data_IF_037396000343
#
_entry.id   IF_037396000343
#
_cell.length_a   1.000
_cell.length_b   1.000
_cell.length_c   1.000
_cell.angle_alpha   90.00
_cell.angle_beta   90.00
_cell.angle_gamma   90.00
#
_symmetry.space_group_name_H-M   'P 1'
#
loop_
_entity.id
_entity.type
_entity.pdbx_description
1 polymer ?
#
# COMPACT_ATOMS: atom_id res chain seq x y z
N UNK A 1 -12.37 18.66 -15.21
CA UNK A 1 -11.10 18.69 -13.74
C UNK A 1 -12.01 17.85 -13.13
N UNK A 2 -10.96 16.83 -12.57
CA UNK A 2 -11.31 16.35 -10.84
C UNK A 2 -10.78 17.25 -10.24
N UNK A 3 -11.60 17.65 -8.90
CA UNK A 3 -11.25 18.25 -7.84
C UNK A 3 -10.35 17.25 -7.33
N UNK A 4 -9.16 18.61 -6.31
CA UNK A 4 -8.27 17.94 -4.94
C UNK A 4 -9.39 16.81 -4.70
N UNK A 5 -10.09 17.02 -3.89
CA UNK A 5 -11.67 16.48 -2.87
C UNK A 5 -11.72 14.91 -4.13
N UNK A 6 -12.12 14.63 -5.19
CA UNK A 6 -11.85 13.54 -5.80
C UNK A 6 -11.53 12.70 -6.15
N UNK A 7 -9.85 13.49 -6.24
CA UNK A 7 -8.83 12.30 -5.77
C UNK A 7 -8.87 11.76 -4.75
N UNK A 8 -9.33 12.65 -3.70
CA UNK A 8 -8.67 12.10 -2.07
C UNK A 8 -9.91 11.02 -1.86
N UNK A 9 -11.08 11.30 -1.87
CA UNK A 9 -12.20 10.41 -2.05
C UNK A 9 -12.12 8.73 -2.85
N UNK A 10 -11.68 9.35 -3.44
CA UNK A 10 -10.76 7.48 -4.82
C UNK A 10 -9.63 6.95 -4.23
N UNK A 11 -8.30 7.92 -3.91
CA UNK A 11 -7.58 7.41 -3.21
C UNK A 11 -8.21 6.39 -1.56
N UNK A 12 -8.72 7.16 -1.20
CA UNK A 12 -9.05 6.23 0.22
C UNK A 12 -10.14 4.93 -0.08
N UNK A 13 -11.29 5.25 -0.97
CA UNK A 13 -12.04 4.39 -1.20
C UNK A 13 -11.19 2.86 -2.30
N UNK A 14 -9.86 3.13 -3.07
CA UNK A 14 -8.95 2.19 -3.02
C UNK A 14 -8.71 1.13 -2.29
N UNK A 15 -7.64 2.06 -1.55
CA UNK A 15 -6.96 1.70 -0.25
C UNK A 15 -7.60 1.08 0.47
N UNK A 16 -8.25 1.48 1.13
CA UNK A 16 -8.91 0.93 2.16
C UNK A 16 -9.81 -0.30 1.80
N UNK A 17 -9.77 -1.00 0.65
CA UNK A 17 -10.34 -1.83 0.24
C UNK A 17 -9.22 -3.15 -0.47
N UNK A 18 -8.21 -2.14 -0.93
CA UNK A 18 -7.02 -3.30 -1.04
C UNK A 18 -6.49 -3.68 -0.67
N UNK A 19 -5.59 -3.32 0.29
CA UNK A 19 -4.59 -3.78 1.74
C UNK A 19 -3.35 -4.19 1.17
N UNK A 20 -2.68 -4.55 0.15
CA UNK A 20 -1.59 -4.79 -1.09
C UNK A 20 0.00 -4.06 -0.61
N UNK A 21 -0.30 -2.90 0.03
CA UNK A 21 0.92 -2.11 0.46
C UNK A 21 1.54 -2.66 1.96
N UNK A 22 0.02 -2.94 2.66
CA UNK A 22 0.37 -3.61 3.95
C UNK A 22 0.61 -4.78 4.44
N UNK A 23 0.10 -5.92 3.11
CA UNK A 23 -0.18 -7.15 3.85
C UNK A 23 1.06 -7.95 3.57
N UNK A 24 2.67 -7.03 2.92
CA UNK A 24 3.79 -7.77 2.77
C UNK A 24 3.62 -7.83 1.11
N UNK A 25 2.69 -8.21 0.45
CA UNK A 25 2.80 -8.94 -0.68
C UNK A 25 4.07 -7.67 -1.75
N UNK A 26 3.98 -6.20 -1.27
CA UNK A 26 4.67 -5.41 -2.07
C UNK A 26 5.73 -5.16 -1.24
N UNK A 27 6.20 -4.97 -0.01
CA UNK A 27 7.28 -4.31 0.95
C UNK A 27 7.32 -5.30 2.18
N UNK A 28 8.74 -5.66 2.45
CA UNK A 28 9.32 -6.69 3.45
C UNK A 28 8.95 -5.29 5.21
N UNK A 29 8.98 -3.96 4.55
CA UNK A 29 9.44 -3.08 5.69
C UNK A 29 8.63 -1.34 4.84
N UNK A 30 8.65 -0.61 5.75
CA UNK A 30 8.81 0.37 4.93
C UNK A 30 9.15 1.47 6.03
N UNK A 31 10.11 2.47 5.39
CA UNK A 31 11.20 3.31 5.76
C UNK A 31 9.86 4.60 6.66
N UNK A 32 10.43 4.61 7.56
CA UNK A 32 9.83 5.94 8.74
C UNK A 32 10.57 7.21 8.53
N UNK A 33 10.01 8.24 8.70
CA UNK A 33 10.98 9.74 8.71
C UNK A 33 11.12 10.01 10.28
N UNK A 34 12.81 9.52 9.89
CA UNK A 34 13.00 9.51 11.44
C UNK A 34 12.97 9.04 12.69
N UNK A 35 13.31 9.17 13.73
CA UNK A 35 12.67 9.12 15.11
C UNK A 35 11.50 8.99 15.50
N UNK A 36 10.82 10.25 15.54
CA UNK A 36 9.63 11.09 15.98
C UNK A 36 7.95 10.76 14.89
N UNK A 37 8.81 10.10 13.61
CA UNK A 37 7.61 9.40 13.02
C UNK A 37 7.72 8.09 13.54
N UNK A 38 8.92 7.25 14.18
CA UNK A 38 9.32 5.77 14.25
C UNK A 38 8.05 5.60 15.97
N UNK A 39 8.58 6.71 16.98
CA UNK A 39 7.75 7.18 18.66
C UNK A 39 6.45 7.18 18.04
N UNK A 40 6.10 7.61 17.41
CA UNK A 40 4.32 7.84 16.85
C UNK A 40 3.92 6.49 16.26
N UNK A 41 4.62 5.99 15.51
CA UNK A 41 3.87 4.59 15.13
C UNK A 41 4.07 3.66 16.21
N UNK A 42 5.00 3.27 16.97
CA UNK A 42 5.09 2.59 18.14
C UNK A 42 4.09 2.93 18.98
N UNK A 43 3.50 4.07 19.66
CA UNK A 43 2.71 4.24 20.09
C UNK A 43 1.34 4.30 19.56
N UNK A 44 0.76 4.02 18.27
CA UNK A 44 -0.28 3.74 17.99
C UNK A 44 -0.01 1.88 17.91
N UNK A 45 0.73 1.23 18.48
CA UNK A 45 1.05 -0.01 18.59
C UNK A 45 1.59 -1.09 17.14
N UNK A 46 2.11 0.01 16.18
CA UNK A 46 3.06 -0.91 15.27
C UNK A 46 4.31 -1.18 15.53
N UNK A 47 5.12 -2.01 14.56
CA UNK A 47 6.86 -3.12 14.83
C UNK A 47 7.20 -1.85 14.25
N UNK A 48 8.01 -1.28 14.71
CA UNK A 48 9.47 -0.41 13.94
C UNK A 48 10.31 -1.18 14.41
N UNK A 49 11.06 -1.30 14.01
CA UNK A 49 12.97 -1.43 13.99
C UNK A 49 13.50 -0.37 13.87
N UNK A 50 14.55 -0.37 14.19
CA UNK A 50 15.81 -0.02 13.87
C UNK A 50 17.17 -0.31 12.38
N UNK A 51 17.52 0.24 11.92
CA UNK A 51 18.44 -0.67 10.73
C UNK A 51 19.56 0.10 11.34
N UNK A 52 20.27 -0.59 10.40
CA UNK A 52 21.73 0.36 10.30
C UNK A 52 21.77 1.50 9.56
N UNK A 53 22.49 2.56 10.12
CA UNK A 53 22.46 3.90 10.32
C UNK A 53 21.69 4.83 10.46
N UNK A 54 20.81 4.07 11.55
CA UNK A 54 19.91 5.14 12.23
C UNK A 54 18.78 5.18 11.19
N UNK A 55 18.50 4.65 10.54
CA UNK A 55 16.98 4.15 9.81
C UNK A 55 15.69 3.78 10.47
N UNK A 56 14.98 4.02 10.36
CA UNK A 56 13.48 3.33 11.51
C UNK A 56 12.54 2.77 10.08
N UNK A 57 12.37 1.50 10.42
CA UNK A 57 11.52 0.68 9.60
C UNK A 57 9.89 0.18 10.41
N UNK A 58 9.03 0.79 9.56
CA UNK A 58 7.98 -0.49 9.89
C UNK A 58 7.91 -1.68 9.24
N UNK A 59 8.07 -2.57 10.20
CA UNK A 59 8.04 -3.86 9.61
C UNK A 59 6.78 -4.40 8.44
N UNK A 60 6.55 -5.33 7.92
CA UNK A 60 5.05 -5.90 6.91
C UNK A 60 5.06 -7.06 7.79
N UNK A 61 3.90 -7.71 7.45
CA UNK A 61 2.82 -7.02 7.55
C UNK A 61 2.41 -6.47 8.24
N UNK A 62 2.00 -4.84 8.36
CA UNK A 62 1.58 -4.06 9.04
C UNK A 62 0.74 -4.54 9.82
N UNK A 63 0.61 -3.86 11.51
CA UNK A 63 -0.26 -4.73 12.57
C UNK A 63 -1.62 -3.64 12.39
N UNK A 64 -1.36 -2.12 11.73
CA UNK A 64 -2.67 -1.65 11.12
C UNK A 64 -3.56 -2.35 10.25
N UNK A 65 -3.54 -3.12 9.78
CA UNK A 65 -4.32 -4.09 8.74
C UNK A 65 -4.85 -4.94 9.26
N UNK A 66 -6.16 -4.31 9.39
CA UNK A 66 -7.27 -5.14 9.47
C UNK A 66 -8.40 -5.62 8.33
N UNK A 67 -8.34 -6.48 8.40
CA UNK A 67 -8.95 -7.57 7.30
C UNK A 67 -8.17 -6.63 5.54
N UNK A 68 -8.62 -5.29 5.44
CA UNK A 68 -8.63 -5.09 4.03
C UNK A 68 -7.96 -3.21 4.14
N UNK A 69 -8.44 -3.21 5.63
CA UNK A 69 -8.45 -1.64 5.65
C UNK A 69 -7.48 -1.35 6.91
N UNK A 70 -6.87 -0.06 6.99
CA UNK A 70 -5.86 0.36 7.50
C UNK A 70 -6.68 0.93 8.80
N UNK A 71 -6.24 0.80 9.99
CA UNK A 71 -7.08 1.02 11.20
C UNK A 71 -6.64 2.08 11.85
N UNK A 72 -5.69 2.77 11.45
CA UNK A 72 -4.93 4.31 11.59
C UNK A 72 -4.59 5.28 10.42
N UNK A 73 -5.38 4.91 9.38
CA UNK A 73 -5.79 5.54 7.94
C UNK A 73 -5.62 6.97 7.77
N UNK A 74 -6.28 7.42 8.80
CA UNK A 74 -5.45 8.87 9.04
C UNK A 74 -4.54 9.65 9.82
N UNK A 75 -3.70 8.73 10.28
CA UNK A 75 -2.26 8.78 10.70
C UNK A 75 -1.31 8.01 9.82
N UNK A 76 -1.43 7.68 9.00
CA UNK A 76 -0.62 6.64 7.98
C UNK A 76 1.07 7.74 8.37
N UNK A 77 1.91 7.00 8.01
CA UNK A 77 3.32 7.59 8.02
C UNK A 77 3.75 8.08 7.08
N UNK A 78 4.33 8.97 6.49
CA UNK A 78 4.79 9.57 5.50
C UNK A 78 4.89 8.83 4.36
N UNK A 79 5.93 7.46 4.62
CA UNK A 79 5.95 6.60 3.08
C UNK A 79 4.84 6.06 2.35
N UNK A 80 3.74 5.32 3.36
CA UNK A 80 2.44 4.78 3.20
C UNK A 80 1.52 6.33 3.14
N UNK A 81 1.38 7.33 2.75
CA UNK A 81 0.64 8.47 2.24
C UNK A 81 1.16 9.05 0.95
N UNK A 82 1.95 9.04 0.88
CA UNK A 82 3.14 9.71 -0.48
C UNK A 82 3.10 8.60 -1.75
N UNK A 83 2.97 7.31 -0.86
CA UNK A 83 3.13 5.81 -2.34
C UNK A 83 1.55 6.04 -2.93
N UNK A 84 2.35 5.76 -4.45
CA UNK A 84 1.07 6.19 -5.07
C UNK A 84 1.47 4.93 -6.33
N UNK A 85 0.14 3.35 -6.34
CA UNK A 85 0.47 2.73 -7.05
C UNK A 85 -0.25 2.61 -8.41
N UNK A 86 0.36 1.84 -9.71
CA UNK A 86 0.02 2.29 -10.81
C UNK A 86 -1.52 1.97 -10.67
N UNK A 87 -2.03 1.16 -10.29
CA UNK A 87 -3.79 0.53 -10.12
C UNK A 87 -4.44 2.30 -9.74
N UNK A 88 -4.15 2.69 -8.48
CA UNK A 88 -4.23 4.27 -7.99
C UNK A 88 -3.82 5.40 -9.14
N UNK A 89 -2.89 5.77 -9.51
CA UNK A 89 -2.57 6.14 -10.74
C UNK A 89 -3.81 6.37 -11.35
N UNK A 90 -4.43 4.90 -12.58
CA UNK A 90 -4.96 5.35 -13.41
C UNK A 90 -6.06 5.38 -12.85
N UNK A 91 -6.72 5.20 -11.55
CA UNK A 91 -8.35 5.20 -11.57
C UNK A 91 -8.45 7.10 -11.31
N UNK A 92 -7.37 7.36 -10.95
CA UNK A 92 -7.08 8.73 -10.40
C UNK A 92 -7.41 9.69 -12.13
N UNK A 93 -6.88 9.41 -13.29
CA UNK A 93 -6.70 9.70 -14.62
C UNK A 93 -7.70 9.53 -15.34
N UNK A 94 -8.41 8.50 -14.30
CA UNK A 94 -9.83 8.06 -15.01
C UNK A 94 -9.61 7.09 -16.45
N UNK A 95 -8.34 6.19 -16.66
CA UNK A 95 -7.98 5.40 -17.11
C UNK A 95 -8.51 3.70 -16.59
N UNK A 96 -8.59 4.06 -15.52
CA UNK A 96 -8.78 2.48 -14.87
C UNK A 96 -10.35 2.75 -14.39
N UNK A 97 -11.29 2.35 -14.04
CA UNK A 97 -12.64 2.68 -13.41
C UNK A 97 -12.30 1.91 -11.51
N UNK A 98 -12.65 2.47 -10.69
CA UNK A 98 -12.49 1.39 -9.58
C UNK A 98 -12.80 0.30 -9.66
N UNK A 99 -13.87 -0.13 -9.59
CA UNK A 99 -14.51 -1.37 -10.28
C UNK A 99 -13.66 -2.77 -10.66
N UNK A 100 -12.62 -2.05 -11.73
CA UNK A 100 -11.67 -2.53 -12.45
C UNK A 100 -10.83 -3.12 -11.39
N UNK A 101 -9.82 -2.00 -11.24
CA UNK A 101 -8.77 -1.93 -10.27
C UNK A 101 -8.78 -2.97 -8.64
N UNK A 102 -10.28 -3.02 -8.19
CA UNK A 102 -10.41 -4.14 -7.68
C UNK A 102 -10.82 -5.29 -7.27
N UNK A 103 -11.30 -5.80 -8.89
CA UNK A 103 -11.39 -6.81 -10.04
C UNK A 103 -10.20 -7.80 -9.39
N UNK A 104 -8.77 -6.82 -10.74
CA UNK A 104 -7.48 -6.64 -10.55
C UNK A 104 -7.05 -7.25 -8.92
N UNK A 105 -6.87 -6.43 -7.83
CA UNK A 105 -6.68 -7.13 -6.07
C UNK A 105 -7.06 -8.07 -5.99
N UNK A 106 -8.55 -8.34 -6.30
CA UNK A 106 -9.04 -9.85 -5.55
C UNK A 106 -8.41 -11.07 -6.62
N UNK A 107 -7.76 -10.55 -7.81
CA UNK A 107 -7.04 -11.84 -8.89
C UNK A 107 -5.86 -11.97 -8.04
N UNK A 108 -5.26 -10.60 -7.89
CA UNK A 108 -3.67 -11.17 -7.04
C UNK A 108 -3.84 -11.89 -5.76
N UNK A 109 -5.01 -11.67 -4.84
CA UNK A 109 -5.24 -11.78 -3.61
C UNK A 109 -5.76 -13.65 -3.99
N UNK A 110 -6.44 -14.14 -5.02
CA UNK A 110 -6.43 -15.22 -5.20
C UNK A 110 -5.56 -16.28 -5.60
N UNK A 111 -4.16 -15.55 -6.46
CA UNK A 111 -3.67 -16.29 -7.07
C UNK A 111 -2.59 -16.38 -5.40
N UNK A 112 -2.61 -15.51 -4.56
CA UNK A 112 -1.32 -15.41 -3.27
C UNK A 112 -2.17 -16.77 -2.35
N UNK A 113 -3.33 -16.32 -2.03
CA UNK A 113 -4.38 -17.59 -1.33
C UNK A 113 -3.87 -18.99 -2.02
N UNK A 114 -3.44 -19.33 -2.83
CA UNK A 114 -3.86 -20.37 -3.67
C UNK A 114 -2.20 -21.16 -3.84
N UNK A 115 -1.23 -20.21 -3.02
CA UNK A 115 0.35 -20.85 -3.36
C UNK A 115 0.69 -20.21 -4.96
N UNK A 116 -0.25 -19.70 -5.34
CA UNK A 116 0.48 -19.48 -7.16
C UNK A 116 1.84 -17.78 -6.84
N UNK A 117 2.44 -17.46 -6.78
CA UNK A 117 3.62 -17.18 -5.67
C UNK A 117 4.15 -16.44 -7.40
N UNK A 118 4.64 -16.53 -8.50
CA UNK A 118 4.85 -16.04 -10.00
C UNK A 118 3.81 -15.47 -10.75
N UNK A 119 2.65 -15.97 -10.52
CA UNK A 119 1.66 -15.23 -11.21
C UNK A 119 1.20 -14.31 -10.15
N UNK A 120 1.13 -14.22 -8.94
CA UNK A 120 0.98 -13.12 -8.31
C UNK A 120 2.21 -11.95 -8.52
N UNK A 121 3.14 -12.44 -8.55
CA UNK A 121 4.27 -11.16 -8.55
C UNK A 121 3.89 -10.91 -9.80
N UNK A 122 4.00 -11.48 -11.49
CA UNK A 122 3.39 -11.04 -12.29
C UNK A 122 2.46 -9.91 -12.64
N UNK A 123 1.52 -10.17 -11.86
CA UNK A 123 0.32 -9.49 -11.51
C UNK A 123 0.42 -8.07 -10.71
N UNK A 124 1.04 -8.09 -9.72
CA UNK A 124 1.14 -7.10 -9.05
C UNK A 124 2.52 -6.01 -9.59
N UNK A 125 3.21 -6.52 -10.59
CA UNK A 125 4.26 -5.87 -11.68
C UNK A 125 4.00 -5.34 -12.65
N UNK A 126 2.91 -5.78 -13.12
CA UNK A 126 2.30 -5.43 -14.43
C UNK A 126 0.96 -4.15 -13.96
N UNK A 127 0.19 -4.33 -12.35
CA UNK A 127 -0.91 -3.81 -12.58
C UNK A 127 -1.13 -3.03 -11.30
N UNK A 128 -0.16 -3.40 -10.34
CA UNK A 128 0.34 -2.16 -8.64
C UNK A 128 1.09 -1.70 -8.96
N UNK A 129 2.36 -1.70 -9.67
CA UNK A 129 3.99 -1.34 -9.59
C UNK A 129 4.15 -0.89 -10.68
N UNK A 130 3.87 -1.48 -12.20
CA UNK A 130 3.95 -0.63 -12.99
C UNK A 130 5.33 -0.79 -13.60
N UNK A 131 6.40 -1.00 -14.45
CA UNK A 131 7.46 -0.83 -15.21
C UNK A 131 8.57 0.53 -14.76
N UNK A 132 8.53 1.43 -14.48
CA UNK A 132 8.63 2.35 -13.82
C UNK A 132 9.26 2.38 -12.60
N UNK A 133 8.45 1.18 -11.98
CA UNK A 133 8.66 0.74 -10.58
C UNK A 133 10.49 -0.07 -10.01
N UNK A 134 10.67 -0.78 -11.37
CA UNK A 134 11.81 -1.53 -11.64
C UNK A 134 13.39 -1.40 -12.03
N UNK A 135 12.98 0.01 -12.62
CA UNK A 135 14.14 0.93 -13.29
C UNK A 135 14.98 1.61 -12.69
#
# INVERSE_FOLDING_TARGET
MASKSDHDQKTSSLCTRCGLCCDGSLFSDVELKGSSEADSMEFLGLEVEEEESRRHVLIQPCRALKKRCCSIYAHRPESCRTFVCLALEQVRQKELSLEKALRIVQKIRRLLASGQKASATAWIKTHILGPAFFD
#
